data_IF_553665492991
#
_entry.id   IF_553665492991
#
_cell.length_a   1.000
_cell.length_b   1.000
_cell.length_c   1.000
_cell.angle_alpha   90.00
_cell.angle_beta   90.00
_cell.angle_gamma   90.00
#
_symmetry.space_group_name_H-M   'P 1'
#
loop_
_entity.id
_entity.type
_entity.pdbx_description
1 polymer ?
#
# COMPACT_ATOMS: atom_id res chain seq x y z
N UNK A 1 -7.55 6.78 -7.60
CA UNK A 1 -7.83 6.34 -6.45
C UNK A 1 -7.47 7.00 -5.02
N UNK A 2 -8.19 7.65 -4.29
CA UNK A 2 -7.80 8.31 -3.10
C UNK A 2 -6.92 7.78 -2.00
N UNK A 3 -6.41 8.80 -1.25
CA UNK A 3 -5.42 8.00 -0.56
C UNK A 3 -6.20 7.04 0.36
N UNK A 4 -5.91 6.23 0.71
CA UNK A 4 -5.87 5.04 1.75
C UNK A 4 -5.86 5.34 2.97
N UNK A 5 -6.46 5.50 4.46
CA UNK A 5 -6.11 5.80 5.57
C UNK A 5 -6.16 4.54 6.43
N UNK A 6 -4.91 4.16 6.31
CA UNK A 6 -4.08 2.55 6.86
C UNK A 6 -4.70 2.50 8.29
N UNK A 7 -4.90 3.52 8.79
CA UNK A 7 -4.97 3.24 10.51
C UNK A 7 -6.31 3.46 10.96
N UNK A 8 -7.43 3.17 9.58
CA UNK A 8 -8.82 2.79 10.05
C UNK A 8 -8.81 1.29 10.19
N UNK A 9 -7.83 0.55 9.32
CA UNK A 9 -8.24 -0.58 9.70
C UNK A 9 -7.06 -1.42 10.83
N UNK A 10 -7.70 -2.72 11.10
CA UNK A 10 -6.75 -3.25 12.10
C UNK A 10 -5.49 -3.32 11.49
N UNK A 11 -5.71 -4.46 10.67
CA UNK A 11 -4.55 -5.09 9.89
C UNK A 11 -4.02 -4.20 8.46
N UNK A 12 -2.78 -3.41 8.41
CA UNK A 12 -2.55 -2.64 7.11
C UNK A 12 -2.21 -3.65 6.26
N UNK A 13 -1.71 -4.74 6.81
CA UNK A 13 -1.68 -5.54 5.45
C UNK A 13 -2.22 -6.23 5.06
N UNK A 14 -3.32 -6.08 5.21
CA UNK A 14 -5.21 -6.80 4.77
C UNK A 14 -5.43 -5.26 4.42
N UNK A 15 -5.38 -4.23 4.19
CA UNK A 15 -5.90 -3.09 3.51
C UNK A 15 -5.01 -3.35 2.32
N UNK A 16 -3.68 -3.48 2.39
CA UNK A 16 -2.94 -2.92 1.14
C UNK A 16 -3.36 -4.22 0.71
N UNK A 17 -3.69 -5.54 0.99
CA UNK A 17 -3.99 -6.28 0.16
C UNK A 17 -6.02 -6.35 -0.53
N UNK A 18 -6.46 -5.45 0.34
CA UNK A 18 -7.83 -5.31 -0.28
C UNK A 18 -7.50 -4.65 -1.49
N UNK A 19 -6.55 -3.51 -1.30
CA UNK A 19 -6.90 -2.00 -2.53
C UNK A 19 -5.98 -2.60 -3.41
N UNK A 20 -4.51 -3.28 -3.34
CA UNK A 20 -4.12 -4.17 -4.04
C UNK A 20 -5.30 -4.98 -5.36
N UNK A 21 -5.72 -5.59 -4.49
CA UNK A 21 -7.24 -6.98 -5.42
C UNK A 21 -8.19 -5.71 -6.44
N UNK A 22 -8.24 -4.60 -5.40
CA UNK A 22 -8.85 -3.44 -6.32
C UNK A 22 -8.24 -3.11 -7.45
N UNK A 23 -7.57 -2.38 -7.67
CA UNK A 23 -6.93 -1.99 -8.74
C UNK A 23 -6.48 -3.25 -9.49
N UNK A 24 -6.17 -4.52 -9.45
CA UNK A 24 -6.23 -5.53 -10.54
C UNK A 24 -7.05 -5.84 -11.17
N UNK A 25 -8.52 -5.35 -10.22
CA UNK A 25 -9.29 -6.27 -10.62
C UNK A 25 -10.07 -5.26 -11.66
N UNK A 26 -9.99 -3.42 -11.48
CA UNK A 26 -10.24 -2.82 -11.96
C UNK A 26 -9.35 -2.93 -13.79
N UNK A 27 -8.25 -3.54 -13.50
CA UNK A 27 -7.49 -3.07 -14.97
C UNK A 27 -8.07 -4.53 -15.66
N UNK A 28 -8.33 -5.70 -15.14
CA UNK A 28 -8.86 -6.92 -15.38
C UNK A 28 -9.75 -6.29 -16.65
N UNK A 29 -11.19 -5.88 -15.92
CA UNK A 29 -11.94 -5.58 -16.24
C UNK A 29 -11.73 -4.23 -16.94
N UNK A 30 -11.00 -3.92 -17.55
CA UNK A 30 -10.66 -2.88 -18.42
C UNK A 30 -11.01 -1.41 -18.61
N UNK A 31 -10.92 -1.04 -16.77
CA UNK A 31 -11.72 0.08 -16.36
C UNK A 31 -10.17 1.09 -16.00
N UNK A 32 -9.41 0.60 -16.04
CA UNK A 32 -8.10 1.40 -16.26
C UNK A 32 -7.09 0.80 -16.87
N UNK A 33 -5.81 1.26 -17.46
CA UNK A 33 -4.81 0.66 -18.23
C UNK A 33 -3.76 -0.23 -17.61
N UNK A 34 -3.18 -0.70 -17.74
CA UNK A 34 -1.46 -1.49 -17.08
C UNK A 34 -0.69 -0.18 -16.32
N UNK A 35 -0.54 0.72 -17.03
CA UNK A 35 -0.09 2.04 -16.66
C UNK A 35 -0.38 2.42 -16.02
N UNK A 36 -1.89 2.59 -15.50
CA UNK A 36 -2.64 3.58 -14.32
C UNK A 36 -2.85 2.59 -13.72
N UNK A 37 -2.83 1.24 -14.13
CA UNK A 37 -2.49 0.54 -12.49
C UNK A 37 -1.53 0.26 -11.36
N UNK A 38 -0.48 0.12 -12.65
CA UNK A 38 0.83 0.43 -11.85
C UNK A 38 1.33 1.36 -11.28
N UNK A 39 1.08 2.53 -11.77
CA UNK A 39 0.78 3.75 -11.02
C UNK A 39 0.19 3.73 -9.49
N UNK A 40 -0.90 3.66 -9.61
CA UNK A 40 -1.64 2.92 -8.31
C UNK A 40 -1.19 2.39 -7.43
N UNK A 41 -0.38 1.35 -7.87
CA UNK A 41 0.15 0.40 -7.06
C UNK A 41 1.16 0.71 -6.51
N UNK A 42 2.01 1.64 -6.75
CA UNK A 42 3.16 2.27 -6.95
C UNK A 42 2.81 2.97 -5.76
N UNK A 43 1.75 3.74 -5.76
CA UNK A 43 1.88 5.00 -4.68
C UNK A 43 0.89 4.41 -3.25
N UNK A 44 -0.21 2.93 -3.81
CA UNK A 44 -0.59 2.60 -2.36
C UNK A 44 1.08 1.87 -1.88
N UNK A 45 1.70 1.17 -2.34
CA UNK A 45 2.68 1.37 -2.16
C UNK A 45 3.61 1.99 -0.83
N UNK A 46 3.60 3.35 -1.42
CA UNK A 46 4.50 4.41 -0.63
C UNK A 46 3.88 4.52 0.10
N UNK A 47 2.49 4.75 0.28
CA UNK A 47 1.56 4.87 1.70
C UNK A 47 1.71 3.94 2.17
N UNK A 48 1.41 2.81 2.05
CA UNK A 48 1.67 1.44 2.97
C UNK A 48 2.97 1.63 3.80
N UNK A 49 4.37 1.89 3.04
CA UNK A 49 5.85 2.31 3.37
C UNK A 49 5.60 3.05 4.40
N UNK A 50 5.16 4.54 4.30
CA UNK A 50 5.03 5.52 4.95
C UNK A 50 4.31 4.71 6.29
N UNK A 51 3.24 4.40 6.45
CA UNK A 51 2.81 4.16 7.07
C UNK A 51 3.00 2.70 8.47
N UNK A 52 3.87 1.99 7.41
CA UNK A 52 4.47 1.01 8.51
C UNK A 52 5.51 1.91 8.84
N UNK A 53 6.29 2.75 8.23
CA UNK A 53 7.83 3.25 8.99
C UNK A 53 7.07 4.01 10.58
N UNK A 54 6.36 4.70 9.83
CA UNK A 54 6.20 5.61 11.59
C UNK A 54 4.91 5.06 12.08
N UNK A 55 4.13 4.09 11.96
CA UNK A 55 3.35 3.85 12.94
C UNK A 55 3.43 2.37 13.42
N UNK A 56 4.12 1.38 12.60
CA UNK A 56 4.02 0.43 13.28
C UNK A 56 5.55 0.23 13.37
N UNK A 57 6.73 -0.03 12.62
CA UNK A 57 8.13 -0.28 12.59
C UNK A 57 8.57 1.19 13.96
N UNK A 58 7.78 1.94 13.82
CA UNK A 58 8.43 2.96 14.93
C UNK A 58 8.05 2.37 16.42
N UNK A 59 7.55 1.18 16.40
CA UNK A 59 7.47 1.41 17.67
C UNK A 59 8.13 -0.36 18.01
N UNK A 60 8.52 -0.72 17.13
CA UNK A 60 9.60 -1.88 16.90
C UNK A 60 11.07 -1.40 17.30
N UNK A 61 11.20 -0.78 17.09
CA UNK A 61 12.54 -0.21 16.56
C UNK A 61 14.00 -1.03 16.03
N UNK A 62 13.47 -1.92 15.69
CA UNK A 62 14.90 -2.32 15.47
C UNK A 62 15.19 -2.56 14.05
N UNK A 63 15.44 -1.93 13.65
CA UNK A 63 15.24 -1.53 12.29
C UNK A 63 16.45 -2.02 11.81
N UNK A 64 16.40 -2.83 11.14
CA UNK A 64 17.56 -3.89 10.49
C UNK A 64 17.58 -2.87 9.43
N UNK A 65 17.78 -2.37 9.65
CA UNK A 65 18.05 -1.70 8.53
C UNK A 65 17.86 -1.98 7.65
N UNK A 66 17.81 -2.31 6.88
CA UNK A 66 17.80 -2.76 5.78
C UNK A 66 17.23 -2.28 4.81
N UNK A 67 16.75 -1.54 5.12
CA UNK A 67 15.98 -1.21 4.02
C UNK A 67 16.01 -1.14 3.06
N UNK A 68 16.19 -0.47 2.82
CA UNK A 68 16.46 -0.68 1.81
C UNK A 68 15.39 -0.10 1.18
N UNK A 69 14.89 0.10 1.25
CA UNK A 69 13.71 0.43 0.41
C UNK A 69 13.47 0.95 -0.10
#
# INVERSE_FOLDING_TARGET
MDEIIFEHYRDPFRAFNIHMSIICDLEQGGKITEEEAFTQIKSLYKQFKFYYKHSIKGKNVRDSGNSSD
#
